data_IF_656358560872
#
_entry.id   IF_656358560872
#
_cell.length_a   1.000
_cell.length_b   1.000
_cell.length_c   1.000
_cell.angle_alpha   90.00
_cell.angle_beta   90.00
_cell.angle_gamma   90.00
#
_symmetry.space_group_name_H-M   'P 1'
#
loop_
_entity.id
_entity.type
_entity.pdbx_description
1 polymer ?
#
# COMPACT_ATOMS: atom_id res chain seq x y z
N UNK A 1 -15.21 -25.15 -37.58
CA UNK A 1 -15.26 -23.88 -37.24
C UNK A 1 -15.85 -23.32 -35.81
N UNK A 2 -16.31 -23.85 -35.08
CA UNK A 2 -16.33 -24.48 -33.54
C UNK A 2 -15.69 -23.76 -32.55
N UNK A 3 -14.27 -24.27 -33.35
CA UNK A 3 -12.74 -24.24 -31.96
C UNK A 3 -12.06 -22.73 -32.14
N UNK A 4 -12.84 -22.22 -33.29
CA UNK A 4 -11.95 -21.04 -34.30
C UNK A 4 -12.72 -20.08 -32.66
N UNK A 5 -14.07 -20.12 -32.61
CA UNK A 5 -15.33 -19.58 -31.51
C UNK A 5 -14.56 -19.39 -30.23
N UNK A 6 -14.01 -20.73 -29.56
CA UNK A 6 -13.63 -21.01 -28.38
C UNK A 6 -12.47 -20.29 -28.10
N UNK A 7 -11.42 -19.84 -28.66
CA UNK A 7 -10.27 -19.41 -28.90
C UNK A 7 -10.24 -18.30 -28.75
N UNK A 8 -11.22 -17.93 -29.63
CA UNK A 8 -11.35 -16.13 -29.62
C UNK A 8 -12.36 -15.82 -28.42
N UNK A 9 -13.26 -16.26 -27.81
CA UNK A 9 -13.70 -16.04 -26.16
C UNK A 9 -12.55 -16.03 -25.40
N UNK A 10 -11.69 -17.27 -24.99
CA UNK A 10 -10.64 -17.44 -24.38
C UNK A 10 -9.42 -15.90 -24.31
N UNK A 11 -9.62 -15.19 -25.65
CA UNK A 11 -7.87 -14.31 -25.97
C UNK A 11 -9.30 -13.37 -25.30
N UNK A 12 -10.44 -13.48 -25.52
CA UNK A 12 -11.16 -11.62 -24.78
C UNK A 12 -11.13 -11.78 -23.35
N UNK A 13 -11.20 -12.69 -22.62
CA UNK A 13 -11.12 -13.05 -21.28
C UNK A 13 -10.00 -12.37 -20.75
N UNK A 14 -8.84 -13.39 -21.29
CA UNK A 14 -7.21 -12.79 -20.53
C UNK A 14 -6.87 -11.07 -20.98
N UNK A 15 -7.57 -10.71 -22.18
CA UNK A 15 -7.81 -8.77 -22.03
C UNK A 15 -8.18 -8.29 -20.94
N UNK A 16 -8.89 -8.82 -20.77
CA UNK A 16 -10.04 -7.99 -19.69
C UNK A 16 -9.03 -7.80 -18.20
N UNK A 17 -8.75 -9.13 -17.96
CA UNK A 17 -7.51 -9.20 -16.35
C UNK A 17 -6.71 -8.80 -16.43
N UNK A 18 -5.87 -8.27 -17.55
CA UNK A 18 -4.68 -6.81 -17.66
C UNK A 18 -5.00 -5.58 -17.57
N UNK A 19 -6.08 -4.96 -17.69
CA UNK A 19 -6.60 -3.69 -17.83
C UNK A 19 -6.79 -3.72 -16.44
N UNK A 20 -7.16 -4.48 -15.22
CA UNK A 20 -7.65 -4.24 -13.98
C UNK A 20 -6.36 -4.29 -12.94
N UNK A 21 -5.49 -5.43 -13.80
CA UNK A 21 -4.07 -5.62 -12.70
C UNK A 21 -3.30 -3.80 -12.97
N UNK A 22 -3.54 -3.59 -14.23
CA UNK A 22 -2.48 -1.93 -14.62
C UNK A 22 -3.55 -0.92 -13.85
N UNK A 23 -4.74 -0.87 -13.25
CA UNK A 23 -5.59 0.35 -12.49
C UNK A 23 -4.58 -0.23 -11.19
N UNK A 24 -4.50 -1.19 -10.75
CA UNK A 24 -4.19 -1.38 -9.62
C UNK A 24 -2.48 -1.07 -8.83
N UNK A 25 -1.76 -1.56 -10.06
CA UNK A 25 -0.38 -1.19 -10.34
C UNK A 25 -0.17 0.74 -9.91
N UNK A 26 -1.28 1.41 -10.82
CA UNK A 26 -1.17 2.84 -10.86
C UNK A 26 -1.73 3.28 -9.66
N UNK A 27 -2.39 2.70 -9.01
CA UNK A 27 -3.02 3.41 -7.52
C UNK A 27 -2.31 2.88 -6.11
N UNK A 28 -1.41 1.75 -6.57
CA UNK A 28 -0.13 1.91 -5.54
C UNK A 28 1.09 2.63 -5.82
N UNK A 29 1.16 3.24 -7.00
CA UNK A 29 2.70 3.96 -6.92
C UNK A 29 2.03 5.15 -6.76
N UNK A 30 0.60 5.64 -7.00
CA UNK A 30 0.50 6.75 -6.81
C UNK A 30 0.71 6.93 -4.70
N UNK A 31 0.08 5.76 -4.04
CA UNK A 31 0.09 5.63 -2.52
C UNK A 31 1.57 5.21 -2.15
N UNK A 32 2.64 5.06 -2.81
CA UNK A 32 3.86 4.52 -2.34
C UNK A 32 4.84 6.18 -2.64
N UNK A 33 4.63 6.80 -3.76
CA UNK A 33 4.69 8.39 -3.98
C UNK A 33 4.14 9.36 -3.00
N UNK A 34 3.11 9.41 -2.36
CA UNK A 34 2.60 9.93 -1.05
C UNK A 34 3.34 9.80 0.04
N UNK A 35 3.71 8.62 0.43
CA UNK A 35 4.24 7.82 1.25
C UNK A 35 6.03 8.07 1.33
N UNK A 36 6.45 8.26 0.35
CA UNK A 36 8.23 8.42 0.29
C UNK A 36 8.48 9.91 0.93
N UNK A 37 7.44 10.73 0.71
CA UNK A 37 7.39 12.27 1.51
C UNK A 37 7.84 12.48 2.98
N UNK A 38 7.45 11.34 3.53
CA UNK A 38 7.82 11.37 5.02
C UNK A 38 9.15 10.66 5.59
N UNK A 39 9.86 9.95 3.94
CA UNK A 39 11.03 9.62 4.56
C UNK A 39 11.66 10.29 4.90
N UNK A 40 12.76 10.07 6.45
CA UNK A 40 13.79 11.44 6.41
C UNK A 40 13.25 12.52 7.62
N UNK A 41 11.72 12.12 7.79
CA UNK A 41 11.37 13.17 8.49
C UNK A 41 11.17 13.08 10.03
N UNK A 42 10.44 13.50 11.31
CA UNK A 42 10.20 13.44 12.81
C UNK A 42 8.91 12.54 12.11
N UNK A 43 8.97 11.69 13.53
CA UNK A 43 7.46 10.72 13.31
C UNK A 43 6.15 11.41 13.51
N UNK A 44 6.38 12.26 14.45
CA UNK A 44 5.21 13.41 14.67
C UNK A 44 4.74 14.12 13.29
N UNK A 45 4.96 14.23 12.62
CA UNK A 45 4.62 14.60 11.18
C UNK A 45 3.17 13.42 10.73
N UNK A 46 4.12 12.09 11.37
CA UNK A 46 2.92 10.79 10.78
C UNK A 46 1.38 11.26 11.78
N UNK A 47 1.38 11.51 12.95
CA UNK A 47 0.87 11.63 14.00
C UNK A 47 -0.14 12.64 13.66
N UNK A 48 0.54 13.75 12.93
CA UNK A 48 -0.11 14.82 12.70
C UNK A 48 -1.09 14.39 11.17
N UNK A 49 -0.45 13.87 10.29
CA UNK A 49 -1.07 13.06 8.83
C UNK A 49 -2.47 12.26 9.30
N UNK A 50 -2.26 11.06 9.89
CA UNK A 50 -2.91 9.88 10.23
C UNK A 50 -3.57 9.73 11.48
N UNK A 51 -3.36 10.44 12.40
CA UNK A 51 -3.50 10.28 13.45
C UNK A 51 -2.87 9.53 14.32
N UNK A 52 -3.40 8.72 15.47
CA UNK A 52 -3.26 7.56 16.92
C UNK A 52 -2.96 6.98 16.14
N UNK A 53 -1.55 6.08 15.99
CA UNK A 53 -1.14 4.62 15.32
C UNK A 53 -2.37 3.65 16.27
N UNK A 54 -2.89 2.72 14.97
CA UNK A 54 -3.27 1.78 15.83
C UNK A 54 -2.90 0.60 16.68
N UNK A 55 -1.36 0.56 16.24
CA UNK A 55 -0.28 -0.17 16.82
C UNK A 55 0.80 0.30 16.81
N UNK A 56 1.94 -0.56 17.88
CA UNK A 56 3.57 0.16 17.98
C UNK A 56 3.91 -1.28 18.06
N UNK A 57 4.61 -1.82 17.37
CA UNK A 57 5.64 -2.51 17.27
C UNK A 57 6.98 -2.42 17.56
N UNK A 58 7.18 -3.21 18.57
CA UNK A 58 9.27 -2.71 18.66
C UNK A 58 9.81 -4.06 18.43
N UNK A 59 10.95 -3.70 17.20
CA UNK A 59 11.93 -4.66 16.56
C UNK A 59 13.39 -3.99 16.52
N UNK A 60 14.18 -4.99 17.11
CA UNK A 60 15.56 -4.93 17.69
C UNK A 60 15.16 -3.16 18.54
N UNK A 61 15.79 -2.14 17.53
CA UNK A 61 16.05 -0.85 18.20
C UNK A 61 15.36 -0.07 17.35
N UNK A 62 14.54 -0.34 17.19
CA UNK A 62 13.39 0.12 16.15
C UNK A 62 11.89 -0.18 16.30
N UNK A 63 11.18 1.20 15.96
CA UNK A 63 9.58 1.40 16.58
C UNK A 63 8.95 1.10 14.94
N UNK A 64 7.62 0.57 15.04
CA UNK A 64 7.22 0.36 14.17
C UNK A 64 5.52 0.75 14.44
N UNK A 65 5.22 2.00 13.58
CA UNK A 65 3.95 2.06 13.96
C UNK A 65 2.83 2.02 12.56
N UNK A 66 1.98 1.26 13.33
CA UNK A 66 0.75 0.81 12.00
C UNK A 66 -0.36 2.10 12.30
N UNK A 67 -0.46 2.15 11.06
CA UNK A 67 -2.05 2.77 10.65
C UNK A 67 -2.81 1.75 10.08
N UNK A 68 -4.30 1.75 10.25
CA UNK A 68 -4.83 0.52 9.48
C UNK A 68 -6.37 1.81 9.04
N UNK A 69 -6.79 1.93 7.88
CA UNK A 69 -8.25 2.11 7.82
C UNK A 69 -8.75 1.03 6.56
N UNK A 70 -10.07 1.16 7.20
CA UNK A 70 -10.77 0.45 5.89
C UNK A 70 -11.78 1.00 4.99
N UNK A 71 -11.92 0.21 4.33
CA UNK A 71 -12.72 1.15 2.77
C UNK A 71 -12.98 -0.64 1.72
N UNK A 72 -14.78 -0.58 1.83
CA UNK A 72 -15.09 -1.24 1.13
C UNK A 72 -14.26 -3.10 1.50
N UNK A 73 -14.59 -3.37 3.09
CA UNK A 73 -14.84 -4.16 3.28
C UNK A 73 -13.07 -4.27 3.25
N UNK A 74 -11.95 -4.06 2.72
CA UNK A 74 -10.41 -4.33 2.78
C UNK A 74 -9.48 -3.27 3.99
N UNK A 75 -9.19 -3.86 4.33
CA UNK A 75 -8.40 -3.19 5.37
C UNK A 75 -7.00 -2.82 5.10
N UNK A 76 -6.54 -1.45 4.65
CA UNK A 76 -5.38 -0.68 4.46
C UNK A 76 -4.67 -0.85 5.53
N UNK A 77 -3.35 -1.42 5.57
CA UNK A 77 -2.37 -1.44 6.50
C UNK A 77 -1.46 -0.68 6.23
N UNK A 78 -0.68 0.72 6.86
CA UNK A 78 0.50 1.08 6.67
C UNK A 78 1.82 1.12 7.92
N UNK A 79 2.92 0.46 7.48
CA UNK A 79 3.92 0.55 8.34
C UNK A 79 4.87 1.62 8.52
N UNK A 80 5.22 2.22 9.58
CA UNK A 80 6.47 3.56 9.05
C UNK A 80 7.33 2.66 9.79
N UNK A 81 8.67 2.63 9.75
CA UNK A 81 9.43 1.94 10.65
C UNK A 81 10.61 3.15 11.11
N UNK A 82 10.19 3.51 12.44
CA UNK A 82 10.90 4.78 13.51
C UNK A 82 12.45 4.35 14.16
N UNK A 83 13.25 4.80 13.36
CA UNK A 83 14.55 4.78 14.05
C UNK A 83 14.73 5.40 15.63
N UNK A 84 16.29 5.24 15.93
CA UNK A 84 15.91 5.73 17.50
C UNK A 84 16.20 7.07 17.87
N UNK A 85 16.62 7.80 16.52
CA UNK A 85 16.41 9.16 16.67
C UNK A 85 14.91 9.84 16.02
N UNK A 86 13.86 8.49 15.95
CA UNK A 86 12.92 9.35 16.04
C UNK A 86 12.05 9.76 14.47
N UNK A 87 13.11 9.53 13.92
CA UNK A 87 13.23 9.69 12.22
C UNK A 87 12.36 8.09 11.51
N UNK A 88 11.42 9.12 10.53
CA UNK A 88 10.90 7.90 9.82
C UNK A 88 12.14 7.70 8.68
N UNK A 89 12.26 5.65 8.47
CA UNK A 89 13.67 5.38 8.24
C UNK A 89 12.90 4.17 7.08
N UNK A 90 11.52 4.21 7.25
CA UNK A 90 11.06 3.13 6.18
C UNK A 90 9.73 3.12 5.85
N UNK A 91 9.11 2.62 5.26
CA UNK A 91 7.68 2.47 4.97
C UNK A 91 7.00 1.06 4.13
N UNK A 92 5.96 0.61 4.43
CA UNK A 92 5.39 -0.23 3.67
C UNK A 92 4.00 -0.07 3.90
N UNK A 93 3.04 -0.51 3.04
CA UNK A 93 1.56 -0.38 2.64
C UNK A 93 1.14 -1.27 1.72
N UNK A 94 -0.17 -2.16 1.96
CA UNK A 94 -0.52 -3.33 2.48
C UNK A 94 -2.40 -3.17 1.93
N UNK A 95 -2.62 -3.12 0.63
CA UNK A 95 -4.33 -2.81 0.36
C UNK A 95 -4.40 -1.60 -0.01
N UNK A 96 -3.53 -0.54 0.26
CA UNK A 96 -3.94 0.83 0.12
C UNK A 96 -3.93 1.12 -1.42
N UNK A 97 -5.26 2.02 -1.40
CA UNK A 97 -5.17 2.46 -3.04
C UNK A 97 -6.76 3.16 -3.03
#
# INVERSE_FOLDING_TARGET
MKKIYLIFLLIFIISSCKTIERKIDTLSKKEEKNLNRFLGKPQIELIDEFGIPDGVIYENDNKILVFRTKKYQITCERKFEINNKRIIAGFSSRNCF
#
